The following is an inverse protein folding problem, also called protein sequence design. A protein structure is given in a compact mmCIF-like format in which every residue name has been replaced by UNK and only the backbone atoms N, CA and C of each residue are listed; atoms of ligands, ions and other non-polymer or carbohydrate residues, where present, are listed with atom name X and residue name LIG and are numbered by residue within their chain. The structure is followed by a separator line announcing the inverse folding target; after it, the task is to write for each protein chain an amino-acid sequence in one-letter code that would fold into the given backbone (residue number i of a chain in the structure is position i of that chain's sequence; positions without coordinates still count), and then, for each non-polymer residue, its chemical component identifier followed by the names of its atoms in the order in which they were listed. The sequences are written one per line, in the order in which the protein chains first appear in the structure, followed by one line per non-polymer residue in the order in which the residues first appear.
data_IF_816445118177
#
_entry.id   IF_816445118177
#
_cell.length_a   1.000
_cell.length_b   1.000
_cell.length_c   1.000
_cell.angle_alpha   90.00
_cell.angle_beta   90.00
_cell.angle_gamma   90.00
#
_symmetry.space_group_name_H-M   'P 1'
#
loop_
_entity.id
_entity.type
_entity.pdbx_description
1 polymer ?
#
# COMPACT_ATOMS: atom_id res chain seq x y z
N UNK A 1 -3.36 17.84 64.49
CA UNK A 1 -3.55 17.59 63.60
C UNK A 1 -3.37 18.30 62.09
N UNK A 2 -2.10 17.57 61.36
CA UNK A 2 -1.44 18.21 60.73
C UNK A 2 -2.16 17.55 59.60
N UNK A 3 -3.25 18.72 58.67
CA UNK A 3 -3.32 18.29 57.52
C UNK A 3 -1.78 18.50 56.41
N UNK A 4 -1.57 17.48 55.89
CA UNK A 4 -0.58 17.19 54.74
C UNK A 4 -1.68 17.68 53.72
N UNK A 5 -0.87 19.02 53.02
CA UNK A 5 -1.53 19.01 51.52
C UNK A 5 -1.29 18.34 50.75
N UNK A 6 -1.34 17.24 50.56
CA UNK A 6 -1.00 16.41 49.25
C UNK A 6 -1.12 17.27 48.08
N UNK A 7 0.27 18.06 47.62
CA UNK A 7 0.39 18.45 46.20
C UNK A 7 -0.70 17.73 45.28
N UNK A 8 -1.00 18.06 43.84
CA UNK A 8 -1.42 17.70 42.93
C UNK A 8 -0.39 15.84 42.45
N UNK A 9 -1.16 14.64 42.28
CA UNK A 9 -0.33 13.87 42.17
C UNK A 9 0.35 13.95 40.97
N UNK A 10 1.96 13.65 40.61
CA UNK A 10 2.41 14.09 39.39
C UNK A 10 1.94 12.94 37.91
N UNK A 11 1.26 13.47 37.20
CA UNK A 11 1.07 12.89 35.70
C UNK A 11 2.41 12.55 34.77
N UNK A 12 2.84 11.20 34.66
CA UNK A 12 3.98 11.05 33.88
C UNK A 12 3.35 11.38 32.53
N UNK A 13 4.25 11.20 31.39
CA UNK A 13 3.72 11.85 29.86
C UNK A 13 4.02 10.30 29.47
N UNK A 14 2.88 10.42 28.34
CA UNK A 14 2.70 8.72 27.75
C UNK A 14 4.29 8.96 26.78
N UNK A 15 5.19 8.12 26.89
CA UNK A 15 6.57 8.15 26.14
C UNK A 15 6.25 7.53 25.00
N UNK A 16 5.18 6.45 25.05
CA UNK A 16 5.35 5.59 24.28
C UNK A 16 5.07 6.38 22.65
N UNK A 17 4.47 7.28 22.56
CA UNK A 17 4.34 8.29 21.52
C UNK A 17 6.06 8.30 20.51
N UNK A 18 6.56 8.42 21.34
CA UNK A 18 8.14 8.91 20.81
C UNK A 18 8.56 7.61 19.78
N UNK A 19 8.05 6.35 20.65
CA UNK A 19 8.55 5.09 19.69
C UNK A 19 7.99 4.64 18.47
N UNK A 20 6.89 5.42 18.45
CA UNK A 20 5.76 5.01 17.31
C UNK A 20 6.71 5.95 16.01
N UNK A 21 7.01 7.46 16.75
CA UNK A 21 7.09 8.33 15.70
C UNK A 21 8.93 7.61 14.95
N UNK A 22 9.86 6.93 16.12
CA UNK A 22 10.74 6.60 15.55
C UNK A 22 10.38 5.55 14.64
N UNK A 23 9.73 4.03 15.34
CA UNK A 23 8.46 3.42 13.62
C UNK A 23 8.92 4.04 12.40
N UNK A 24 8.27 5.09 12.42
CA UNK A 24 7.71 5.93 11.05
C UNK A 24 9.40 5.90 10.02
N UNK A 25 10.80 6.24 10.98
CA UNK A 25 11.65 6.76 10.78
C UNK A 25 12.57 5.48 10.35
N UNK A 26 12.77 4.13 11.27
CA UNK A 26 13.29 3.06 10.91
C UNK A 26 12.91 2.38 9.59
N UNK A 27 11.58 2.56 9.63
CA UNK A 27 11.17 1.85 8.66
C UNK A 27 11.18 2.45 6.92
N UNK A 28 10.73 3.84 7.20
CA UNK A 28 10.43 4.92 6.16
C UNK A 28 11.92 4.65 5.74
N UNK A 29 13.30 5.29 5.94
CA UNK A 29 14.76 5.20 5.05
C UNK A 29 15.01 4.66 4.88
N UNK A 30 14.99 2.85 5.37
CA UNK A 30 15.47 2.10 4.04
C UNK A 30 14.53 1.53 3.06
N UNK A 31 13.56 1.63 3.52
CA UNK A 31 12.08 1.49 2.21
C UNK A 31 12.51 2.44 0.97
N UNK A 32 12.51 3.58 1.35
CA UNK A 32 13.23 4.54 0.55
C UNK A 32 14.57 4.90 -0.26
N UNK A 33 15.58 3.87 0.69
CA UNK A 33 17.17 3.55 -0.38
C UNK A 33 16.86 2.27 -0.94
N UNK A 34 15.33 1.58 -0.80
CA UNK A 34 14.85 0.39 -1.78
C UNK A 34 14.59 0.70 -3.10
N UNK A 35 13.39 1.98 -2.87
CA UNK A 35 12.83 2.31 -3.84
C UNK A 35 13.96 3.29 -5.16
N UNK A 36 14.75 4.04 -4.32
CA UNK A 36 15.52 4.82 -5.62
C UNK A 36 16.34 3.92 -6.33
N UNK A 37 17.09 2.76 -5.39
CA UNK A 37 17.54 1.45 -6.25
C UNK A 37 17.04 1.23 -7.52
N UNK A 38 15.14 1.14 -7.24
CA UNK A 38 14.58 0.64 -8.19
C UNK A 38 13.90 1.77 -9.04
N UNK A 39 13.76 2.96 -9.02
CA UNK A 39 13.25 3.81 -9.97
C UNK A 39 14.21 3.45 -11.54
N UNK A 40 13.11 3.12 -12.46
CA UNK A 40 13.66 3.30 -13.71
C UNK A 40 13.73 4.41 -14.36
N UNK A 41 15.24 4.70 -15.02
CA UNK A 41 15.82 5.93 -15.60
C UNK A 41 14.61 6.40 -16.90
N UNK A 42 13.54 5.82 -17.03
CA UNK A 42 12.88 6.46 -18.14
C UNK A 42 11.20 7.03 -17.25
N UNK A 43 11.63 7.09 -15.45
CA UNK A 43 10.03 7.24 -15.38
C UNK A 43 10.21 8.87 -14.46
N UNK A 44 10.53 9.83 -14.46
CA UNK A 44 11.31 10.83 -13.92
C UNK A 44 9.93 11.08 -12.79
N UNK A 45 8.51 11.48 -13.15
CA UNK A 45 7.48 11.77 -12.16
C UNK A 45 7.35 10.91 -11.47
N UNK A 46 8.52 9.18 -11.30
CA UNK A 46 8.56 8.26 -10.25
C UNK A 46 9.62 9.06 -9.14
N UNK A 47 11.04 9.37 -9.93
CA UNK A 47 11.74 9.96 -9.22
C UNK A 47 11.68 11.12 -8.31
N UNK A 48 11.00 11.93 -9.06
CA UNK A 48 9.58 13.09 -8.10
C UNK A 48 9.07 13.04 -7.22
N UNK A 49 8.04 11.57 -6.66
CA UNK A 49 7.47 11.08 -5.71
C UNK A 49 7.84 10.73 -4.83
N UNK A 50 9.30 9.94 -5.31
CA UNK A 50 9.93 9.21 -4.15
C UNK A 50 10.64 10.61 -3.81
N UNK A 51 11.51 11.68 -4.38
CA UNK A 51 12.28 12.11 -3.83
C UNK A 51 11.37 13.51 -3.02
N UNK A 52 10.08 13.71 -3.12
CA UNK A 52 8.81 14.44 -2.56
C UNK A 52 9.19 13.97 -0.76
N UNK A 53 8.61 12.55 -1.37
CA UNK A 53 8.51 11.70 0.29
C UNK A 53 9.88 11.72 1.04
N UNK A 54 11.06 11.22 0.39
CA UNK A 54 11.91 11.72 1.05
C UNK A 54 12.23 12.90 2.19
N UNK A 55 11.96 14.05 1.13
CA UNK A 55 12.05 15.17 2.04
C UNK A 55 10.67 15.41 3.05
N UNK A 56 10.00 14.61 3.19
CA UNK A 56 8.62 14.59 4.14
C UNK A 56 9.78 14.28 5.09
N UNK A 57 10.32 12.86 4.93
CA UNK A 57 10.86 12.19 6.28
C UNK A 57 11.66 12.98 6.71
N UNK A 58 12.94 14.19 5.76
CA UNK A 58 14.00 14.02 6.16
C UNK A 58 13.74 15.76 7.21
N UNK A 59 12.50 16.06 7.01
CA UNK A 59 11.95 17.75 7.33
C UNK A 59 11.43 17.28 8.72
N UNK A 60 10.49 16.03 8.64
CA UNK A 60 9.69 15.01 10.06
C UNK A 60 10.68 15.12 10.72
N UNK A 61 12.30 14.01 11.12
CA UNK A 61 13.28 14.11 11.47
C UNK A 61 13.81 15.73 12.01
N UNK A 62 14.07 16.56 11.06
CA UNK A 62 14.62 17.33 11.72
C UNK A 62 13.73 18.35 12.90
N UNK A 63 12.24 18.27 12.32
CA UNK A 63 11.62 18.84 13.45
C UNK A 63 11.43 17.96 14.29
N UNK A 64 11.62 16.64 14.70
CA UNK A 64 11.36 16.01 15.89
C UNK A 64 12.86 16.58 16.81
N UNK A 65 14.05 16.32 16.04
CA UNK A 65 15.56 16.27 16.60
C UNK A 65 15.81 17.76 17.50
N UNK A 66 15.24 18.57 16.50
CA UNK A 66 15.53 20.00 17.09
C UNK A 66 14.01 20.67 17.97
N UNK A 67 13.10 19.91 17.65
CA UNK A 67 12.34 19.96 19.03
C UNK A 67 12.77 19.48 20.44
N UNK A 68 13.29 18.00 20.35
CA UNK A 68 14.46 17.64 21.34
C UNK A 68 15.18 18.83 21.97
N UNK A 69 16.37 19.67 20.73
CA UNK A 69 16.94 20.60 21.50
C UNK A 69 16.52 21.26 22.13
N UNK A 70 15.67 22.01 21.44
CA UNK A 70 15.10 23.34 22.08
C UNK A 70 14.13 23.35 23.31
N UNK A 71 13.59 22.23 23.61
CA UNK A 71 12.34 21.77 24.50
C UNK A 71 12.38 20.56 25.55
N UNK A 72 13.50 19.65 25.24
CA UNK A 72 14.01 18.19 25.95
C UNK A 72 14.98 18.60 26.80
N UNK A 73 16.05 18.59 25.96
CA UNK A 73 17.27 18.45 26.64
C UNK A 73 17.40 19.55 27.47
N UNK A 74 17.33 20.67 27.42
CA UNK A 74 17.26 22.05 28.48
C UNK A 74 16.36 21.53 29.95
N UNK A 75 15.48 20.96 29.79
CA UNK A 75 14.43 20.21 31.24
C UNK A 75 15.31 19.26 31.38
N UNK A 76 15.94 18.08 30.67
CA UNK A 76 16.12 17.26 31.10
C UNK A 76 17.62 17.92 31.97
N UNK A 77 18.23 18.12 31.44
CA UNK A 77 19.59 19.28 31.98
C UNK A 77 19.52 19.55 33.49
N UNK A 78 18.37 20.34 33.35
CA UNK A 78 18.00 20.85 34.58
C UNK A 78 17.67 20.01 36.04
N UNK A 79 16.44 18.70 35.18
CA UNK A 79 15.69 18.15 36.15
C UNK A 79 16.32 16.73 36.60
N UNK A 80 17.36 16.28 35.81
CA UNK A 80 18.18 15.14 35.49
C UNK A 80 19.88 15.66 35.48
N UNK A 81 20.08 16.22 36.57
CA UNK A 81 21.38 16.85 36.38
C UNK A 81 22.49 15.87 36.23
N UNK A 82 22.49 14.67 37.07
CA UNK A 82 23.72 13.55 37.34
C UNK A 82 23.66 12.51 35.92
N UNK A 83 22.89 13.29 35.12
CA UNK A 83 22.63 12.67 33.84
C UNK A 83 23.93 13.02 32.57
N UNK A 84 23.85 14.30 32.71
CA UNK A 84 24.17 15.64 31.58
C UNK A 84 25.18 15.03 30.61
N UNK A 85 26.12 14.04 31.27
CA UNK A 85 27.10 13.61 29.92
C UNK A 85 26.53 12.52 28.92
N UNK A 86 24.79 11.94 29.42
CA UNK A 86 23.97 11.59 28.38
C UNK A 86 23.55 12.54 27.72
N UNK A 87 22.71 13.52 28.02
CA UNK A 87 22.52 14.47 27.21
C UNK A 87 23.40 15.03 26.57
N UNK A 88 24.73 15.44 26.63
CA UNK A 88 26.17 15.99 25.91
C UNK A 88 25.93 14.61 24.43
N UNK A 89 25.68 13.51 25.09
CA UNK A 89 26.06 12.32 24.31
C UNK A 89 24.65 12.15 22.99
N UNK A 90 23.72 12.40 23.24
CA UNK A 90 22.54 12.77 22.51
C UNK A 90 22.79 13.62 21.53
N UNK A 91 22.91 15.08 21.83
CA UNK A 91 23.36 16.59 21.19
C UNK A 91 24.45 16.01 19.89
N UNK A 92 26.06 15.48 20.42
CA UNK A 92 26.90 14.99 19.56
C UNK A 92 26.19 13.75 18.64
N UNK A 93 25.08 12.70 19.35
CA UNK A 93 24.23 12.47 17.80
C UNK A 93 23.72 12.55 16.44
N UNK A 94 22.86 13.96 16.93
CA UNK A 94 22.15 14.68 16.52
C UNK A 94 23.26 15.70 15.40
N UNK A 95 24.44 15.98 16.03
CA UNK A 95 25.37 16.52 15.18
C UNK A 95 25.66 15.81 13.64
N UNK A 96 25.71 14.05 14.33
CA UNK A 96 26.02 13.31 13.30
C UNK A 96 25.01 12.93 12.20
N UNK A 97 23.76 12.73 12.68
CA UNK A 97 22.31 12.77 12.19
C UNK A 97 22.35 13.71 11.32
N UNK A 98 22.34 15.01 11.59
CA UNK A 98 21.98 16.49 10.95
C UNK A 98 23.27 16.36 9.68
N UNK A 99 24.84 15.69 9.97
CA UNK A 99 25.48 15.96 8.91
C UNK A 99 25.20 14.77 8.29
N UNK A 100 24.74 13.68 7.94
CA UNK A 100 24.74 12.52 7.20
C UNK A 100 23.08 13.05 6.62
N UNK A 101 22.36 13.81 7.10
CA UNK A 101 20.78 13.94 6.50
C UNK A 101 21.36 15.18 5.49
N UNK A 102 22.16 16.17 5.78
CA UNK A 102 22.67 16.93 4.63
C UNK A 102 23.31 16.59 3.70
N UNK A 103 24.34 15.44 3.73
CA UNK A 103 24.38 14.62 2.45
C UNK A 103 23.04 13.89 1.68
N UNK A 104 22.52 13.32 2.52
CA UNK A 104 21.35 13.08 1.67
C UNK A 104 20.33 13.84 0.83
N UNK A 105 20.66 14.80 1.70
CA UNK A 105 19.81 16.36 0.64
C UNK A 105 20.64 16.66 -0.40
N UNK A 106 21.51 16.74 -0.49
CA UNK A 106 22.66 17.45 -1.46
C UNK A 106 22.45 16.02 -2.28
N UNK A 107 22.61 15.04 -2.28
CA UNK A 107 22.16 13.73 -3.48
C UNK A 107 20.85 13.56 -3.94
N UNK A 108 19.90 13.98 -2.93
CA UNK A 108 18.46 14.12 -3.29
C UNK A 108 18.28 14.94 -4.96
N UNK A 109 18.73 16.37 -4.55
CA UNK A 109 19.00 17.70 -5.41
C UNK A 109 19.57 17.25 -6.82
N UNK A 110 20.83 16.10 -6.93
CA UNK A 110 21.64 16.39 -8.00
C UNK A 110 20.63 14.36 -8.53
N UNK A 111 19.98 13.94 -8.02
CA UNK A 111 19.04 12.48 -8.15
C UNK A 111 18.26 13.03 -8.80
N UNK A 112 17.33 14.33 -8.47
CA UNK A 112 16.40 14.68 -9.04
C UNK A 112 16.07 15.69 -10.59
N UNK A 113 17.27 16.24 -10.26
CA UNK A 113 17.27 16.52 -12.04
C UNK A 113 18.31 15.72 -12.83
N UNK A 114 18.98 14.64 -12.49
CA UNK A 114 19.55 13.48 -13.48
C UNK A 114 19.46 12.29 -12.85
N UNK A 115 18.09 11.99 -12.93
CA UNK A 115 17.75 10.58 -11.80
C UNK A 115 18.64 8.71 -12.62
N UNK A 116 19.63 9.28 -12.93
CA UNK A 116 20.53 8.00 -13.23
C UNK A 116 21.63 7.61 -12.35
N UNK A 117 21.63 6.78 -11.96
CA UNK A 117 22.22 5.52 -11.18
C UNK A 117 21.93 6.33 -9.58
N UNK A 118 20.68 5.81 -9.08
CA UNK A 118 20.55 6.26 -7.76
C UNK A 118 21.40 5.49 -6.45
N UNK A 119 22.41 4.99 -6.91
CA UNK A 119 23.48 3.99 -6.16
C UNK A 119 23.51 5.09 -5.15
N UNK A 120 23.87 6.15 -5.68
CA UNK A 120 24.70 7.42 -4.38
C UNK A 120 23.71 8.05 -3.64
N UNK A 121 23.03 8.02 -4.24
CA UNK A 121 21.60 8.80 -3.17
C UNK A 121 21.30 7.17 -1.62
N UNK A 122 21.12 6.35 -2.33
CA UNK A 122 20.57 5.46 -1.91
C UNK A 122 22.04 4.55 -0.49
N UNK A 123 23.31 4.66 -1.03
CA UNK A 123 24.38 4.54 -0.21
C UNK A 123 24.24 5.79 0.71
N UNK A 124 24.17 6.86 0.06
CA UNK A 124 24.03 8.12 1.62
C UNK A 124 22.80 7.63 2.39
N UNK A 125 21.58 7.32 2.00
CA UNK A 125 20.75 7.40 2.80
C UNK A 125 20.53 5.19 3.94
N UNK A 126 21.54 4.57 3.54
CA UNK A 126 21.97 3.51 4.45
C UNK A 126 22.88 4.00 5.05
N UNK A 127 24.32 4.99 5.14
CA UNK A 127 24.63 5.15 5.93
C UNK A 127 24.09 6.05 6.84
N UNK A 128 23.26 7.17 6.46
CA UNK A 128 22.45 8.07 7.12
C UNK A 128 21.70 7.00 8.34
N UNK A 129 20.96 6.31 7.69
CA UNK A 129 19.92 5.11 8.70
C UNK A 129 20.90 4.44 9.53
N UNK A 130 21.59 4.03 9.19
CA UNK A 130 23.06 3.65 10.32
C UNK A 130 22.92 3.96 11.13
N UNK A 131 23.32 5.64 10.92
CA UNK A 131 23.99 6.27 12.14
C UNK A 131 22.29 7.34 13.18
N UNK A 132 21.25 6.74 12.05
CA UNK A 132 20.00 7.69 12.84
C UNK A 132 19.89 6.11 13.94
N UNK A 133 19.56 4.63 13.27
CA UNK A 133 19.15 3.58 14.38
C UNK A 133 20.05 3.57 15.08
N UNK A 134 21.32 3.60 15.42
CA UNK A 134 22.07 3.76 16.62
C UNK A 134 21.71 4.86 17.49
N UNK A 135 21.43 6.00 16.62
CA UNK A 135 21.03 7.03 18.14
C UNK A 135 19.56 7.13 18.26
N UNK A 136 18.80 6.20 17.73
CA UNK A 136 16.99 5.95 17.98
C UNK A 136 17.15 5.05 18.82
N UNK A 137 18.17 3.76 18.75
CA UNK A 137 18.14 2.68 20.15
C UNK A 137 18.93 3.36 21.53
N UNK A 138 19.81 4.48 21.49
CA UNK A 138 20.30 5.17 22.21
C UNK A 138 19.18 5.94 23.39
N UNK A 139 18.67 6.45 22.61
CA UNK A 139 17.82 8.01 22.72
C UNK A 139 16.55 6.25 23.74
N UNK A 140 16.17 5.94 22.88
CA UNK A 140 14.97 4.75 23.58
C UNK A 140 14.91 3.98 25.11
N UNK A 141 16.42 3.69 24.93
CA UNK A 141 17.10 2.64 25.92
C UNK A 141 17.31 3.60 27.19
N UNK A 142 17.92 4.69 27.32
CA UNK A 142 18.56 5.56 28.23
C UNK A 142 18.04 6.99 28.48
N UNK A 143 17.26 7.59 27.77
CA UNK A 143 16.38 8.43 27.34
C UNK A 143 15.06 8.50 27.73
N UNK A 144 14.56 7.77 27.46
CA UNK A 144 12.94 7.82 26.79
C UNK A 144 12.18 7.20 28.83
N UNK A 145 13.25 7.01 29.94
CA UNK A 145 12.92 6.38 30.73
C UNK A 145 13.10 8.03 31.47
N UNK A 146 14.08 8.37 31.47
CA UNK A 146 14.23 9.93 31.53
C UNK A 146 12.84 10.68 31.64
N UNK A 147 12.43 10.79 30.51
CA UNK A 147 11.46 11.67 30.41
C UNK A 147 9.90 11.10 30.89
N UNK A 148 10.13 9.69 31.29
CA UNK A 148 9.07 9.20 31.99
C UNK A 148 9.10 10.14 33.59
N UNK A 149 10.72 9.94 33.89
CA UNK A 149 10.94 10.30 35.54
C UNK A 149 10.94 11.67 35.65
N UNK A 150 11.42 12.65 34.19
CA UNK A 150 11.38 13.84 34.99
C UNK A 150 10.55 15.22 34.17
N UNK A 151 10.27 14.64 33.23
CA UNK A 151 8.97 15.76 32.26
C UNK A 151 7.45 15.40 32.53
N UNK A 152 6.56 16.55 32.64
CA UNK A 152 4.98 16.18 32.98
C UNK A 152 4.42 16.27 31.76
N UNK A 153 2.84 15.35 31.66
CA UNK A 153 2.61 15.07 30.75
C UNK A 153 2.28 16.77 30.11
N UNK A 154 2.12 17.32 30.46
CA UNK A 154 1.39 18.70 30.07
C UNK A 154 2.81 19.30 28.85
N UNK A 155 3.69 19.31 29.56
CA UNK A 155 4.58 19.71 28.63
C UNK A 155 5.04 19.00 27.27
N UNK A 156 5.07 17.63 27.96
CA UNK A 156 5.38 16.28 26.69
C UNK A 156 4.38 16.37 25.34
N UNK A 157 3.20 17.07 25.93
CA UNK A 157 1.86 17.29 24.72
C UNK A 157 1.65 18.66 24.32
N UNK A 158 3.16 19.83 24.78
CA UNK A 158 3.11 20.86 24.13
C UNK A 158 4.07 20.66 23.01
N UNK A 159 5.32 19.73 23.84
CA UNK A 159 6.42 19.68 22.78
C UNK A 159 5.65 18.86 21.62
N UNK A 160 4.77 17.92 22.06
CA UNK A 160 4.35 17.16 20.60
C UNK A 160 3.22 18.32 20.14
N UNK A 161 2.75 18.96 19.91
CA UNK A 161 2.00 19.97 19.50
C UNK A 161 2.85 20.65 18.47
N UNK A 162 3.77 21.47 19.54
CA UNK A 162 4.77 22.09 18.39
C UNK A 162 5.81 21.24 17.36
N UNK A 163 5.78 20.60 17.55
CA UNK A 163 6.52 19.82 16.57
C UNK A 163 5.69 19.68 15.64
N UNK A 164 4.24 19.23 15.54
CA UNK A 164 3.57 18.95 15.14
C UNK A 164 3.05 19.96 14.20
N UNK A 165 3.23 20.81 14.64
CA UNK A 165 2.55 22.44 14.32
C UNK A 165 3.25 22.94 12.88
N UNK A 166 4.71 22.58 12.97
CA UNK A 166 5.95 22.64 12.00
C UNK A 166 5.28 22.08 10.85
N UNK A 167 4.31 20.90 10.72
CA UNK A 167 3.68 20.58 9.36
C UNK A 167 2.52 21.02 8.60
N UNK A 168 2.81 21.86 7.27
CA UNK A 168 1.91 21.86 6.35
C UNK A 168 0.20 21.35 6.69
N UNK A 169 -0.96 21.24 6.08
CA UNK A 169 -2.18 21.03 5.96
C UNK A 169 -1.63 19.37 5.21
N UNK A 170 -1.39 19.78 4.04
CA UNK A 170 -0.70 18.46 3.30
C UNK A 170 0.07 17.26 4.16
N UNK A 171 1.47 17.76 4.83
CA UNK A 171 2.24 17.06 5.59
C UNK A 171 1.36 16.61 6.57
N UNK A 172 0.77 17.29 7.50
CA UNK A 172 -0.21 16.24 8.37
C UNK A 172 -0.86 15.32 8.18
N UNK A 173 -1.57 15.52 6.92
CA UNK A 173 -2.05 14.56 5.92
C UNK A 173 -1.12 13.25 5.96
N UNK A 174 -0.06 13.24 5.22
CA UNK A 174 0.91 12.46 5.53
C UNK A 174 1.63 11.73 6.27
N UNK A 175 1.55 12.64 7.37
CA UNK A 175 2.40 11.97 8.93
C UNK A 175 1.32 11.31 9.75
N UNK A 176 0.05 11.36 9.36
CA UNK A 176 -1.31 10.84 9.85
C UNK A 176 -1.68 9.37 9.38
N UNK A 177 -1.26 9.38 8.29
CA UNK A 177 -0.98 8.08 7.76
C UNK A 177 0.00 6.91 7.64
N UNK A 178 1.17 7.78 7.73
CA UNK A 178 2.53 7.52 7.92
C UNK A 178 2.33 6.57 9.39
N UNK A 179 2.02 7.11 10.30
CA UNK A 179 1.47 6.76 11.79
C UNK A 179 0.68 5.38 11.71
N UNK A 180 -0.53 5.68 11.22
CA UNK A 180 -1.25 4.33 10.86
C UNK A 180 -0.71 3.01 9.91
N UNK A 181 0.79 3.42 9.33
CA UNK A 181 1.28 2.34 8.96
C UNK A 181 2.15 1.48 9.35
N UNK A 182 2.01 2.81 10.91
CA UNK A 182 3.54 1.42 11.85
C UNK A 182 2.81 1.26 13.23
N UNK A 183 1.98 2.30 13.33
CA UNK A 183 0.70 1.80 14.63
C UNK A 183 0.55 0.84 14.72
N UNK A 184 0.18 0.27 16.05
CA UNK A 184 -1.32 -0.97 16.66
C UNK A 184 -2.42 -0.11 16.36
N UNK A 185 -3.49 -0.74 16.60
CA UNK A 185 -4.49 0.18 16.54
C UNK A 185 -4.88 0.71 17.51
N UNK A 186 -4.12 0.31 18.70
CA UNK A 186 -4.54 0.47 20.18
C UNK A 186 -3.78 2.04 20.13
N UNK A 187 -2.34 1.98 19.41
CA UNK A 187 -1.64 3.58 19.61
C UNK A 187 -2.04 4.21 18.24
N UNK A 188 -2.54 3.57 17.87
CA UNK A 188 -3.34 4.82 16.62
C UNK A 188 -4.54 5.74 16.75
N UNK A 189 -5.45 4.82 17.71
CA UNK A 189 -6.19 5.54 18.51
C UNK A 189 -5.80 6.48 19.81
N UNK A 190 -4.92 6.30 20.31
CA UNK A 190 -4.27 7.33 20.79
C UNK A 190 -4.10 9.14 20.47
N UNK A 191 -3.29 8.27 18.97
CA UNK A 191 -2.78 9.58 18.44
C UNK A 191 -3.84 10.18 17.83
N UNK A 192 -4.85 9.61 17.11
CA UNK A 192 -6.16 10.25 16.55
C UNK A 192 -7.09 10.72 17.61
N UNK A 193 -7.06 10.23 18.68
CA UNK A 193 -8.41 10.80 19.99
C UNK A 193 -8.05 12.29 20.43
N UNK A 194 -7.10 12.74 20.11
CA UNK A 194 -6.93 13.98 20.14
C UNK A 194 -7.98 15.05 19.62
N UNK A 195 -7.62 14.47 18.09
CA UNK A 195 -8.29 14.95 16.72
C UNK A 195 -10.05 15.11 17.13
N UNK A 196 -10.13 16.86 17.17
CA UNK A 196 -11.66 16.75 16.86
C UNK A 196 -12.57 16.10 16.01
N UNK A 197 -13.58 16.01 16.68
CA UNK A 197 -14.67 14.67 15.62
C UNK A 197 -14.65 15.18 13.88
N UNK A 198 -15.12 15.89 13.57
CA UNK A 198 -14.89 16.43 12.38
C UNK A 198 -14.06 15.99 11.50
N UNK A 199 -12.53 16.85 12.14
CA UNK A 199 -11.57 15.83 11.71
C UNK A 199 -11.17 14.15 11.55
N UNK A 200 -11.41 13.82 12.73
CA UNK A 200 -11.70 12.01 12.84
C UNK A 200 -12.53 11.69 11.71
N UNK A 201 -13.20 11.85 11.34
CA UNK A 201 -14.37 11.84 10.59
C UNK A 201 -14.05 11.93 8.66
N UNK A 202 -13.18 13.01 8.60
CA UNK A 202 -12.18 13.21 7.24
C UNK A 202 -11.88 12.44 7.31
N UNK A 203 -10.72 11.83 8.22
CA UNK A 203 -9.86 11.14 8.10
C UNK A 203 -10.25 9.79 7.76
N UNK A 204 -11.38 9.21 8.11
CA UNK A 204 -12.07 7.74 8.00
C UNK A 204 -12.22 7.95 6.63
N UNK A 205 -13.24 8.92 6.19
CA UNK A 205 -13.95 9.10 5.00
C UNK A 205 -12.97 8.88 3.68
N UNK A 206 -12.17 9.94 4.17
CA UNK A 206 -11.17 10.62 2.75
C UNK A 206 -10.36 10.54 3.18
N UNK A 207 -9.11 10.80 4.14
CA UNK A 207 -7.93 10.95 4.89
C UNK A 207 -7.02 9.54 4.10
N UNK A 208 -7.89 8.54 4.61
CA UNK A 208 -7.08 7.09 4.71
C UNK A 208 -6.85 6.81 2.73
N UNK A 209 -8.17 7.41 2.54
CA UNK A 209 -7.83 6.62 0.73
C UNK A 209 -7.15 7.97 -0.12
N UNK A 210 -6.85 8.77 0.38
CA UNK A 210 -5.72 10.19 -0.17
C UNK A 210 -4.41 9.49 -0.07
N UNK A 211 -4.03 9.28 1.37
CA UNK A 211 -2.56 8.74 1.85
C UNK A 211 -2.70 7.33 1.04
N UNK A 212 -3.61 6.79 1.07
CA UNK A 212 -3.48 5.56 0.27
C UNK A 212 -3.17 5.93 -1.10
N UNK A 213 -3.85 6.40 -2.05
CA UNK A 213 -2.92 6.63 -3.09
C UNK A 213 -1.62 7.88 -3.05
N UNK A 214 -1.50 8.53 -2.60
CA UNK A 214 -0.28 9.06 -2.51
C UNK A 214 1.29 7.99 -2.36
N UNK A 215 0.45 7.14 -1.00
CA UNK A 215 1.85 6.28 -0.78
C UNK A 215 2.07 5.02 -1.66
N UNK A 216 0.70 4.95 -2.84
CA UNK A 216 0.76 4.12 -3.48
C UNK A 216 1.98 4.43 -5.20
N UNK A 217 1.51 6.17 -4.74
CA UNK A 217 2.38 6.20 -6.10
C UNK A 217 3.66 6.17 -5.91
N UNK A 218 4.26 6.71 -4.57
CA UNK A 218 5.99 7.01 -3.63
C UNK A 218 6.45 5.16 -3.76
N UNK A 219 5.60 4.24 -3.55
CA UNK A 219 6.12 3.37 -3.52
C UNK A 219 5.97 2.34 -5.13
N UNK A 220 5.36 3.04 -6.13
CA UNK A 220 5.14 2.61 -6.87
C UNK A 220 4.16 1.18 -7.56
N UNK A 221 3.77 1.06 -6.25
CA UNK A 221 2.14 0.02 -6.26
C UNK A 221 1.29 0.81 -7.01
N UNK A 222 1.55 0.13 -8.26
CA UNK A 222 0.12 1.24 -9.23
C UNK A 222 -1.23 1.21 -8.47
N UNK A 223 -1.86 1.85 -7.94
CA UNK A 223 -2.96 2.28 -7.45
C UNK A 223 -4.71 1.79 -7.92
N UNK A 224 -3.78 1.31 -9.65
CA UNK A 224 -4.80 0.84 -10.17
C UNK A 224 -5.07 -0.57 -9.75
N UNK A 225 -4.60 -1.42 -8.78
CA UNK A 225 -4.98 -2.35 -8.73
C UNK A 225 -6.26 -2.63 -7.71
N UNK A 226 -6.14 -1.86 -6.86
CA UNK A 226 -7.52 -2.37 -5.84
C UNK A 226 -9.29 -1.06 -7.28
N UNK A 227 -8.66 0.02 -7.37
CA UNK A 227 -9.73 0.82 -7.77
C UNK A 227 -10.35 -0.06 -9.67
N UNK A 228 -9.31 -0.40 -10.16
CA UNK A 228 -9.55 -0.81 -11.64
C UNK A 228 -10.04 -2.73 -11.43
N UNK A 229 -9.79 -2.99 -10.40
CA UNK A 229 -10.55 -4.24 -9.58
C UNK A 229 -11.63 -4.29 -9.24
N UNK A 230 -12.21 -3.15 -8.46
CA UNK A 230 -13.41 -2.99 -7.90
C UNK A 230 -14.53 -2.50 -8.91
N UNK A 231 -14.32 -1.63 -9.77
CA UNK A 231 -14.81 -1.09 -11.33
C UNK A 231 -14.86 -2.51 -11.67
N UNK A 232 -14.11 -3.10 -12.11
CA UNK A 232 -14.41 -4.16 -13.35
C UNK A 232 -14.93 -5.32 -12.53
N UNK A 233 -14.97 -5.34 -11.01
CA UNK A 233 -16.36 -6.34 -10.06
C UNK A 233 -17.69 -5.78 -9.98
N UNK A 234 -17.69 -4.64 -9.67
CA UNK A 234 -19.01 -3.61 -10.17
C UNK A 234 -19.71 -4.08 -11.10
N UNK A 235 -19.08 -3.55 -12.55
CA UNK A 235 -19.73 -3.93 -14.03
C UNK A 235 -19.73 -5.02 -13.85
N UNK A 236 -18.98 -5.91 -13.41
CA UNK A 236 -19.21 -7.54 -13.99
C UNK A 236 -20.42 -7.93 -12.68
N UNK A 237 -20.28 -7.32 -11.68
CA UNK A 237 -21.96 -7.54 -11.12
C UNK A 237 -22.76 -7.34 -11.68
N UNK A 238 -23.30 -5.53 -12.07
CA UNK A 238 -23.78 -5.25 -13.48
C UNK A 238 -24.66 -5.96 -14.41
N UNK A 239 -23.35 -6.25 -14.69
CA UNK A 239 -23.43 -7.14 -15.77
C UNK A 239 -24.09 -8.60 -15.78
N UNK A 240 -23.75 -9.47 -14.24
CA UNK A 240 -24.36 -10.34 -14.14
C UNK A 240 -25.62 -10.13 -13.72
N UNK A 241 -25.90 -9.41 -13.10
CA UNK A 241 -27.32 -8.75 -12.29
C UNK A 241 -28.41 -8.98 -13.80
N UNK A 242 -27.87 -7.71 -14.68
CA UNK A 242 -28.71 -7.41 -15.94
C UNK A 242 -29.23 -8.44 -16.59
N UNK A 243 -27.51 -9.55 -16.97
CA UNK A 243 -28.13 -10.49 -17.46
C UNK A 243 -29.33 -11.76 -16.75
N UNK A 244 -28.94 -12.33 -15.70
CA UNK A 244 -29.86 -12.63 -14.89
C UNK A 244 -31.20 -12.33 -14.87
N UNK A 245 -31.69 -11.26 -15.10
CA UNK A 245 -32.74 -10.22 -14.25
C UNK A 245 -33.47 -10.48 -15.85
N UNK A 246 -32.98 -10.34 -16.90
CA UNK A 246 -33.43 -10.47 -18.53
C UNK A 246 -33.44 -11.63 -19.14
N UNK A 247 -32.85 -12.70 -18.33
CA UNK A 247 -32.93 -14.14 -19.08
C UNK A 247 -32.01 -14.43 -20.15
N UNK A 248 -30.50 -13.52 -20.65
CA UNK A 248 -29.65 -13.32 -21.13
C UNK A 248 -29.75 -12.27 -22.43
N UNK A 249 -31.35 -11.41 -22.47
CA UNK A 249 -31.52 -10.43 -23.59
C UNK A 249 -30.69 -9.30 -22.95
N UNK A 250 -30.57 -9.20 -21.99
CA UNK A 250 -29.41 -7.48 -22.09
C UNK A 250 -27.93 -8.42 -21.50
N UNK A 251 -26.67 -8.68 -22.37
CA UNK A 251 -25.59 -8.75 -21.98
C UNK A 251 -25.52 -10.65 -22.16
N UNK A 252 -26.90 -11.19 -23.48
CA UNK A 252 -26.38 -12.35 -23.98
C UNK A 252 -25.63 -12.41 -25.23
N UNK A 253 -25.04 -11.01 -25.86
CA UNK A 253 -23.95 -11.13 -26.64
C UNK A 253 -22.79 -9.96 -26.45
N UNK A 254 -21.60 -9.84 -26.71
CA UNK A 254 -20.69 -9.03 -26.76
C UNK A 254 -19.51 -8.95 -28.00
N UNK A 255 -19.65 -7.97 -28.90
CA UNK A 255 -18.77 -8.01 -30.03
C UNK A 255 -19.06 -8.90 -31.00
N UNK A 256 -20.73 -9.19 -31.19
CA UNK A 256 -21.33 -10.35 -31.72
C UNK A 256 -21.14 -11.72 -31.45
N UNK A 257 -20.74 -11.89 -30.86
CA UNK A 257 -20.33 -13.16 -29.88
C UNK A 257 -21.21 -13.77 -28.59
N UNK A 258 -21.66 -14.96 -28.47
CA UNK A 258 -22.38 -15.33 -28.09
C UNK A 258 -21.85 -15.33 -26.22
N UNK A 259 -22.74 -14.66 -25.37
CA UNK A 259 -22.34 -14.83 -24.21
C UNK A 259 -22.98 -15.82 -23.02
N UNK A 260 -21.76 -16.74 -21.82
CA UNK A 260 -22.32 -17.25 -20.87
C UNK A 260 -21.86 -16.38 -19.20
N UNK A 261 -22.73 -17.04 -18.45
CA UNK A 261 -22.52 -16.57 -17.77
C UNK A 261 -21.54 -17.78 -17.04
N UNK A 262 -20.16 -17.73 -16.52
CA UNK A 262 -19.39 -19.16 -15.86
C UNK A 262 -19.59 -18.68 -14.13
N UNK A 263 -19.73 -19.60 -13.67
CA UNK A 263 -19.88 -20.12 -11.62
C UNK A 263 -18.36 -20.91 -11.34
N UNK A 264 -17.27 -20.51 -10.99
CA UNK A 264 -15.84 -21.08 -10.80
C UNK A 264 -16.18 -20.90 -9.14
N UNK A 265 -15.57 -21.96 -8.26
CA UNK A 265 -15.27 -22.04 -6.52
C UNK A 265 -13.77 -21.09 -6.85
N UNK A 266 -13.81 -20.06 -6.07
CA UNK A 266 -12.45 -19.62 -6.23
C UNK A 266 -11.55 -20.46 -5.00
N UNK A 267 -10.27 -20.69 -6.22
CA UNK A 267 -8.93 -21.89 -5.64
C UNK A 267 -8.27 -21.39 -4.24
N UNK A 268 -8.30 -20.38 -3.50
CA UNK A 268 -7.86 -19.81 -2.28
C UNK A 268 -9.41 -19.99 -1.38
N UNK A 269 -10.42 -19.42 -1.46
CA UNK A 269 -11.30 -19.11 -0.85
C UNK A 269 -12.49 -19.89 -0.32
N UNK A 270 -12.75 -20.98 -1.61
CA UNK A 270 -14.02 -21.52 -1.83
C UNK A 270 -15.02 -21.05 -2.13
N UNK A 271 -15.69 -19.55 -1.98
CA UNK A 271 -16.29 -18.99 -2.52
C UNK A 271 -16.42 -19.06 -3.93
N UNK A 272 -18.07 -18.86 -4.38
CA UNK A 272 -18.06 -18.95 -6.23
C UNK A 272 -17.86 -17.51 -6.41
N UNK A 273 -17.70 -17.41 -7.72
CA UNK A 273 -17.65 -16.54 -8.82
C UNK A 273 -18.12 -16.31 -9.89
N UNK A 274 -19.47 -15.84 -10.10
CA UNK A 274 -19.39 -15.57 -11.92
C UNK A 274 -19.22 -14.64 -12.42
N UNK A 275 -18.84 -14.97 -13.62
CA UNK A 275 -18.17 -13.70 -14.78
C UNK A 275 -19.16 -14.21 -15.99
N UNK A 276 -19.59 -13.02 -16.53
CA UNK A 276 -19.99 -13.40 -17.96
C UNK A 276 -18.58 -13.70 -19.09
N UNK A 277 -18.67 -14.53 -19.55
CA UNK A 277 -17.59 -15.06 -21.01
C UNK A 277 -18.34 -14.90 -22.29
N UNK A 278 -17.76 -14.61 -23.27
CA UNK A 278 -17.94 -15.26 -24.53
C UNK A 278 -17.37 -16.53 -24.34
N UNK A 279 -18.07 -17.23 -25.18
CA UNK A 279 -18.21 -18.69 -25.83
C UNK A 279 -18.49 -19.05 -27.07
N UNK A 280 -17.66 -19.85 -27.81
CA UNK A 280 -17.79 -20.82 -28.70
C UNK A 280 -18.67 -22.26 -28.64
N UNK A 281 -18.74 -22.92 -29.81
CA UNK A 281 -19.55 -24.09 -29.64
C UNK A 281 -18.90 -25.15 -30.32
N UNK A 282 -18.12 -26.20 -30.31
CA UNK A 282 -17.16 -27.30 -30.84
C UNK A 282 -17.99 -28.82 -30.51
N UNK A 283 -18.47 -29.17 -31.45
CA UNK A 283 -18.82 -31.26 -31.03
C UNK A 283 -19.70 -31.03 -30.08
N UNK A 284 -20.65 -30.00 -29.83
CA UNK A 284 -21.71 -30.15 -28.14
C UNK A 284 -21.34 -29.59 -27.11
N UNK A 285 -19.79 -29.05 -27.20
CA UNK A 285 -18.87 -28.86 -25.99
C UNK A 285 -18.96 -27.13 -26.50
N UNK A 286 -19.12 -26.73 -24.91
CA UNK A 286 -18.65 -24.86 -24.97
C UNK A 286 -17.25 -24.48 -24.86
N UNK A 287 -16.89 -23.44 -25.64
CA UNK A 287 -15.47 -23.50 -25.66
C UNK A 287 -15.12 -21.75 -25.02
N UNK A 288 -14.08 -21.49 -24.17
CA UNK A 288 -13.69 -20.03 -23.59
C UNK A 288 -12.15 -20.01 -23.44
N UNK A 289 -12.18 -18.90 -23.55
CA UNK A 289 -11.21 -18.39 -23.49
C UNK A 289 -10.58 -17.26 -22.35
N UNK A 290 -9.13 -17.77 -21.75
CA UNK A 290 -8.67 -16.62 -20.57
C UNK A 290 -8.16 -15.58 -21.48
N UNK A 291 -8.89 -14.63 -22.14
CA UNK A 291 -7.97 -13.40 -22.76
C UNK A 291 -7.59 -12.12 -21.98
N UNK A 292 -9.40 -11.59 -21.60
CA UNK A 292 -8.99 -10.87 -20.34
C UNK A 292 -8.57 -9.28 -21.40
N UNK A 293 -9.28 -9.50 -22.35
CA UNK A 293 -8.95 -7.99 -23.86
C UNK A 293 -7.50 -7.60 -24.19
N UNK A 294 -6.40 -9.14 -23.23
CA UNK A 294 -5.08 -8.88 -23.78
C UNK A 294 -3.77 -8.67 -22.67
N UNK A 295 -4.93 -9.29 -21.03
CA UNK A 295 -4.08 -8.60 -19.81
C UNK A 295 -2.57 -9.18 -20.01
N UNK A 296 -1.81 -9.18 -19.50
CA UNK A 296 -0.17 -9.88 -19.11
C UNK A 296 -0.95 -11.40 -18.46
N UNK A 297 -1.50 -10.92 -16.83
CA UNK A 297 -1.64 -11.72 -16.20
C UNK A 297 -2.72 -12.89 -16.70
N UNK A 298 -3.07 -14.09 -16.50
CA UNK A 298 -4.62 -14.93 -16.63
C UNK A 298 -5.75 -14.46 -15.84
N UNK A 299 -6.85 -13.86 -16.23
CA UNK A 299 -8.41 -13.65 -15.68
C UNK A 299 -8.09 -14.46 -14.28
N UNK A 300 -8.53 -14.01 -13.38
CA UNK A 300 -9.02 -14.84 -11.90
C UNK A 300 -10.00 -15.77 -11.92
N UNK A 301 -10.89 -16.01 -13.06
CA UNK A 301 -11.98 -17.10 -13.30
C UNK A 301 -11.37 -17.97 -13.98
N UNK A 302 -10.15 -17.90 -14.68
CA UNK A 302 -9.67 -18.88 -16.08
C UNK A 302 -8.65 -19.40 -14.90
N UNK A 303 -7.64 -18.83 -13.99
CA UNK A 303 -7.34 -19.45 -12.88
C UNK A 303 -8.12 -20.42 -11.42
N UNK A 304 -8.84 -19.66 -11.17
CA UNK A 304 -10.09 -20.17 -10.56
C UNK A 304 -10.32 -21.95 -11.53
N UNK A 305 -10.89 -21.87 -12.54
CA UNK A 305 -11.00 -23.07 -13.73
C UNK A 305 -10.33 -24.18 -13.78
N UNK A 306 -8.85 -23.54 -13.77
CA UNK A 306 -7.73 -24.37 -13.97
C UNK A 306 -7.87 -25.44 -12.67
N UNK A 307 -8.14 -24.68 -11.06
CA UNK A 307 -7.88 -25.33 -10.36
C UNK A 307 -9.33 -26.22 -9.71
N UNK A 308 -10.14 -26.14 -10.64
CA UNK A 308 -11.54 -26.62 -10.34
C UNK A 308 -11.80 -27.49 -11.80
N UNK A 309 -12.27 -28.88 -11.31
CA UNK A 309 -12.90 -29.77 -12.07
C UNK A 309 -14.54 -29.52 -12.83
N UNK A 310 -15.12 -29.03 -11.79
CA UNK A 310 -16.28 -28.51 -12.45
C UNK A 310 -16.70 -26.89 -11.91
N UNK A 311 -17.65 -26.57 -13.05
CA UNK A 311 -18.33 -25.46 -13.02
C UNK A 311 -19.92 -25.32 -13.27
N UNK A 312 -20.35 -23.99 -12.81
CA UNK A 312 -21.75 -24.07 -13.42
C UNK A 312 -21.95 -22.76 -14.73
N UNK A 313 -22.14 -23.18 -15.50
CA UNK A 313 -23.02 -22.29 -16.37
C UNK A 313 -24.68 -21.73 -16.77
N UNK A 314 -24.58 -20.34 -17.61
CA UNK A 314 -25.88 -20.19 -17.72
C UNK A 314 -26.04 -19.55 -18.89
N UNK A 315 -26.71 -20.37 -20.03
CA UNK A 315 -27.23 -19.47 -21.51
C UNK A 315 -28.28 -19.32 -20.77
N UNK A 316 -28.69 -17.90 -21.46
CA UNK A 316 -30.22 -17.22 -21.28
C UNK A 316 -30.46 -17.71 -19.99
N UNK A 317 -31.95 -18.94 -19.85
CA UNK A 317 -32.38 -19.33 -19.00
C UNK A 317 -31.59 -21.07 -18.47
N UNK A 318 -31.08 -21.35 -19.35
CA UNK A 318 -30.62 -22.56 -19.10
C UNK A 318 -29.65 -22.53 -18.26
N UNK A 319 -29.33 -23.68 -17.12
CA UNK A 319 -28.31 -23.85 -16.29
C UNK A 319 -27.49 -25.02 -16.75
N UNK A 320 -26.49 -25.27 -16.47
CA UNK A 320 -25.93 -26.82 -16.41
C UNK A 320 -24.62 -26.82 -15.53
N UNK A 321 -24.12 -27.87 -14.94
CA UNK A 321 -23.36 -28.22 -14.36
C UNK A 321 -22.52 -28.83 -15.63
N UNK A 322 -20.79 -28.34 -15.37
CA UNK A 322 -20.15 -28.54 -16.60
C UNK A 322 -18.49 -29.12 -16.03
N UNK A 323 -18.30 -30.53 -16.25
CA UNK A 323 -16.57 -30.50 -16.62
C UNK A 323 -15.62 -29.54 -17.43
N UNK A 324 -15.12 -29.34 -16.84
CA UNK A 324 -13.96 -27.90 -17.39
C UNK A 324 -12.80 -28.47 -17.32
N UNK A 325 -12.09 -28.73 -18.54
CA UNK A 325 -10.84 -29.39 -18.88
C UNK A 325 -10.24 -28.00 -19.61
N UNK A 326 -8.64 -27.42 -19.51
CA UNK A 326 -7.98 -26.40 -19.69
C UNK A 326 -7.05 -27.20 -20.95
N UNK A 327 -7.38 -26.87 -22.02
CA UNK A 327 -6.84 -27.39 -23.17
C UNK A 327 -5.09 -27.65 -23.21
N UNK A 328 -4.42 -28.11 -23.91
CA UNK A 328 -2.89 -27.78 -23.78
C UNK A 328 -2.52 -28.87 -25.34
N UNK A 329 -1.54 -27.64 -25.64
CA UNK A 329 -0.74 -28.47 -26.85
C UNK A 329 -1.45 -28.67 -27.94
N UNK A 330 -1.48 -29.26 -28.75
CA UNK A 330 -2.25 -29.62 -30.13
C UNK A 330 -3.59 -29.13 -29.98
N UNK A 331 -3.85 -29.63 -29.12
CA UNK A 331 -5.51 -29.70 -28.86
C UNK A 331 -6.06 -28.06 -28.54
N UNK A 332 -5.24 -27.33 -28.14
CA UNK A 332 -5.33 -26.38 -27.35
C UNK A 332 -4.90 -25.52 -29.00
N UNK A 333 -4.01 -25.39 -29.75
CA UNK A 333 -3.86 -24.89 -31.10
C UNK A 333 -5.00 -25.23 -31.90
N UNK A 334 -5.30 -26.43 -32.32
CA UNK A 334 -6.72 -26.56 -32.76
C UNK A 334 -7.72 -25.89 -32.43
N UNK A 335 -8.28 -25.63 -31.26
CA UNK A 335 -9.53 -25.06 -31.01
C UNK A 335 -8.86 -23.67 -30.69
N UNK A 336 -8.07 -23.03 -30.87
CA UNK A 336 -7.30 -21.43 -30.81
C UNK A 336 -7.29 -21.14 -32.50
N UNK A 337 -7.42 -21.86 -33.57
CA UNK A 337 -7.33 -21.63 -34.43
C UNK A 337 -9.01 -21.94 -35.24
N UNK A 338 -9.41 -23.39 -34.99
CA UNK A 338 -10.32 -23.31 -35.95
C UNK A 338 -11.52 -23.27 -35.30
N UNK A 339 -11.47 -23.32 -34.35
CA UNK A 339 -13.20 -22.63 -33.06
C UNK A 339 -12.71 -21.00 -32.84
N UNK A 340 -11.93 -20.52 -32.44
CA UNK A 340 -11.53 -19.20 -31.87
C UNK A 340 -11.61 -17.99 -32.68
N UNK A 341 -10.33 -18.42 -33.73
CA UNK A 341 -9.83 -17.51 -34.55
C UNK A 341 -11.13 -17.53 -35.37
N UNK A 342 -11.54 -18.86 -36.22
CA UNK A 342 -11.95 -18.63 -37.03
C UNK A 342 -13.63 -18.25 -36.77
N UNK A 343 -13.96 -17.91 -35.73
CA UNK A 343 -15.37 -17.28 -35.40
C UNK A 343 -14.90 -15.59 -35.27
N UNK A 344 -13.56 -15.48 -34.51
CA UNK A 344 -13.44 -14.36 -33.84
C UNK A 344 -11.79 -13.88 -34.44
N UNK A 345 -11.13 -13.34 -35.07
CA UNK A 345 -10.19 -13.26 -35.67
C UNK A 345 -9.17 -11.93 -34.78
N UNK A 346 -10.38 -11.18 -34.42
CA UNK A 346 -9.45 -10.48 -33.44
C UNK A 346 -8.81 -10.35 -31.97
N UNK A 347 -9.50 -12.02 -31.92
CA UNK A 347 -8.66 -12.28 -30.41
C UNK A 347 -7.12 -13.02 -30.67
N UNK A 348 -6.28 -12.54 -31.58
CA UNK A 348 -5.29 -13.11 -32.03
C UNK A 348 -4.79 -11.13 -31.89
N UNK A 349 -4.96 -10.47 -31.91
CA UNK A 349 -4.64 -9.11 -31.10
C UNK A 349 -4.28 -9.12 -29.85
N UNK A 350 -5.39 -10.08 -28.98
CA UNK A 350 -5.33 -9.80 -27.50
C UNK A 350 -4.11 -10.85 -27.23
N UNK A 351 -3.80 -11.93 -27.63
CA UNK A 351 -2.75 -12.90 -27.75
C UNK A 351 -1.14 -12.04 -27.82
N UNK A 352 -1.40 -11.43 -29.26
CA UNK A 352 -0.22 -10.63 -29.04
C UNK A 352 0.35 -9.08 -28.43
N UNK A 353 -1.25 -8.64 -27.94
CA UNK A 353 -1.05 -7.76 -26.62
C UNK A 353 -0.33 -8.15 -25.36
N UNK A 354 -1.23 -9.48 -24.74
CA UNK A 354 -0.86 -10.15 -24.08
C UNK A 354 0.52 -10.71 -23.56
N UNK A 355 0.97 -11.01 -24.57
CA UNK A 355 2.85 -11.61 -24.99
C UNK A 355 2.91 -12.64 -24.18
N UNK A 356 1.81 -13.59 -24.42
CA UNK A 356 1.36 -14.63 -23.46
C UNK A 356 0.30 -15.92 -24.44
N UNK A 357 0.41 -17.32 -24.49
CA UNK A 357 -0.64 -17.86 -24.85
C UNK A 357 -1.43 -18.09 -24.15
N UNK A 358 -2.60 -17.18 -24.84
CA UNK A 358 -4.13 -17.31 -24.44
C UNK A 358 -4.84 -18.93 -23.84
N UNK A 359 -4.84 -19.17 -22.73
CA UNK A 359 -5.80 -20.17 -22.80
C UNK A 359 -6.84 -20.24 -22.69
N UNK A 360 -7.22 -21.88 -23.61
CA UNK A 360 -8.87 -21.82 -23.82
C UNK A 360 -9.22 -23.79 -22.93
N UNK A 361 -10.16 -23.54 -22.68
CA UNK A 361 -11.06 -24.48 -21.82
C UNK A 361 -11.92 -24.77 -22.72
N UNK A 362 -12.14 -26.42 -22.46
CA UNK A 362 -13.94 -26.66 -22.96
C UNK A 362 -14.53 -27.54 -21.51
N UNK A 363 -15.76 -26.90 -22.00
CA UNK A 363 -16.85 -27.21 -20.57
C UNK A 363 -17.94 -28.56 -21.54
N UNK A 364 -17.65 -29.57 -20.98
CA UNK A 364 -18.39 -30.53 -21.07
C UNK A 364 -20.11 -30.15 -20.14
N UNK A 365 -20.98 -30.54 -20.63
CA UNK A 365 -22.24 -30.77 -19.91
C UNK A 365 -22.20 -31.89 -18.77
N UNK A 366 -22.54 -31.91 -18.09
CA UNK A 366 -22.59 -33.10 -17.12
C UNK A 366 -23.70 -33.61 -17.23
N UNK A 367 -24.23 -35.30 -17.66
CA UNK A 367 -25.65 -35.62 -17.79
C UNK A 367 -26.71 -35.17 -16.77
#
# INVERSE_FOLDING_TARGET
MNSITVGPERVAPRTEDMAVIHRIFRRGFPQMANLVRRVPLTAPARAEAVATHLDFLLNGLHNHHTGEDEHVWPLLLDRAAPQAELIERMEKQHEVVAERSARVRAAIETWRVAPVNGEELATALDEFTDALVEHLDDEEANVVPLLRAHIEADEWQRFGQHTFDKFTNAEKLIATGALEDVATPEEAEWFLGDLPLPIKLMWRLLGRRRYARYIARVRGTSSLGPTLGRFVRNVNRLAVWLYRRSSGRIGGTAKGLPVLLITVAGRRTGKPSTVPVAYFEDDGRYVVTGSAGGSKPDPQWFRNLRAAAVARIQIGDSHYDVEAQVAEGADRDRLWQDVVLARAPFFAKYEQKAGRIIPVAVLAPLP
#
